data_IF_187071658415
#
_entry.id   IF_187071658415
#
_cell.length_a   1.000
_cell.length_b   1.000
_cell.length_c   1.000
_cell.angle_alpha   90.00
_cell.angle_beta   90.00
_cell.angle_gamma   90.00
#
_symmetry.space_group_name_H-M   'P 1'
#
loop_
_entity.id
_entity.type
_entity.pdbx_description
1 polymer ?
#
# COMPACT_ATOMS: atom_id res chain seq x y z
N UNK A 1 30.49 12.53 13.28
CA UNK A 1 29.16 12.14 14.09
C UNK A 1 28.48 11.05 13.81
N UNK A 2 27.28 11.93 12.78
CA UNK A 2 26.40 11.38 12.07
C UNK A 2 27.11 10.13 11.71
N UNK A 3 28.63 10.03 10.70
CA UNK A 3 28.77 8.82 9.91
C UNK A 3 28.74 7.92 11.14
N UNK A 4 29.21 7.81 12.42
CA UNK A 4 29.69 6.86 13.37
C UNK A 4 28.58 6.12 13.73
N UNK A 5 27.19 6.86 13.63
CA UNK A 5 26.23 6.28 14.43
C UNK A 5 25.31 6.11 13.43
N UNK A 6 25.61 6.18 11.64
CA UNK A 6 25.54 5.66 10.60
C UNK A 6 25.87 3.89 10.26
N UNK A 7 27.25 3.97 11.32
CA UNK A 7 27.67 2.52 11.28
C UNK A 7 27.23 1.17 11.71
N UNK A 8 27.03 2.29 13.78
CA UNK A 8 26.63 1.83 14.38
C UNK A 8 24.89 0.79 13.76
N UNK A 9 24.12 1.97 13.50
CA UNK A 9 22.81 1.51 12.67
C UNK A 9 22.73 0.64 11.80
N UNK A 10 23.80 0.57 11.03
CA UNK A 10 24.03 -0.54 9.71
C UNK A 10 24.26 -1.76 10.68
N UNK A 11 25.40 -2.14 11.66
CA UNK A 11 25.55 -3.12 12.37
C UNK A 11 24.05 -3.66 12.85
N UNK A 12 23.71 -2.81 13.84
CA UNK A 12 22.04 -3.29 14.28
C UNK A 12 21.17 -3.78 13.25
N UNK A 13 20.92 -3.46 11.99
CA UNK A 13 19.90 -3.70 11.00
C UNK A 13 20.40 -4.89 10.14
N UNK A 14 22.10 -5.48 10.09
CA UNK A 14 22.59 -6.57 9.28
C UNK A 14 22.24 -7.45 10.31
N UNK A 15 22.27 -7.43 11.73
CA UNK A 15 22.28 -8.68 12.86
C UNK A 15 21.09 -8.99 12.81
N UNK A 16 20.11 -7.87 12.44
CA UNK A 16 18.62 -8.55 12.52
C UNK A 16 17.70 -8.89 10.84
N UNK A 17 18.45 -8.40 9.96
CA UNK A 17 18.26 -8.94 8.68
C UNK A 17 18.46 -9.13 7.76
N UNK A 18 20.31 -9.39 8.05
CA UNK A 18 21.43 -9.85 7.06
C UNK A 18 22.02 -8.70 6.13
N UNK A 19 23.04 -9.16 5.80
CA UNK A 19 23.63 -8.36 5.12
C UNK A 19 23.32 -8.62 3.26
N UNK A 20 22.60 -7.32 2.78
CA UNK A 20 22.43 -7.19 1.57
C UNK A 20 23.47 -7.70 0.60
N UNK A 21 22.70 -8.16 -0.44
CA UNK A 21 23.73 -9.31 -1.51
C UNK A 21 24.14 -7.69 -2.55
N UNK A 22 25.41 -7.73 -2.73
CA UNK A 22 25.98 -6.58 -3.67
C UNK A 22 25.68 -7.34 -5.29
N UNK A 23 25.56 -8.71 -5.23
CA UNK A 23 25.07 -9.51 -6.62
C UNK A 23 24.80 -11.07 -5.96
N UNK A 24 23.96 -11.65 -7.34
CA UNK A 24 23.29 -12.65 -7.29
C UNK A 24 23.52 -13.27 -8.04
N UNK A 25 23.05 -14.49 -8.50
CA UNK A 25 22.91 -15.41 -9.96
C UNK A 25 21.39 -15.62 -9.86
N UNK A 26 21.15 -15.88 -10.97
CA UNK A 26 19.26 -15.92 -10.65
C UNK A 26 19.44 -17.00 -12.35
N UNK A 27 18.96 -18.12 -11.42
CA UNK A 27 18.09 -19.56 -12.25
C UNK A 27 16.97 -19.64 -13.01
N UNK A 28 16.70 -18.94 -14.18
CA UNK A 28 15.29 -19.02 -14.65
C UNK A 28 15.66 -20.39 -15.52
N UNK A 29 14.22 -21.19 -14.85
CA UNK A 29 14.25 -22.43 -15.55
C UNK A 29 13.87 -22.62 -17.06
N UNK A 30 13.42 -21.80 -17.93
CA UNK A 30 13.40 -21.46 -18.95
C UNK A 30 14.93 -21.26 -20.07
N UNK A 31 16.17 -20.83 -19.16
CA UNK A 31 17.30 -20.08 -19.92
C UNK A 31 18.10 -21.09 -19.41
N UNK A 32 18.95 -21.73 -20.19
CA UNK A 32 20.04 -22.51 -20.10
C UNK A 32 21.44 -22.11 -19.54
N UNK A 33 21.30 -20.63 -19.55
CA UNK A 33 22.54 -19.97 -19.12
C UNK A 33 22.03 -19.23 -17.38
N UNK A 34 23.11 -19.34 -16.48
CA UNK A 34 23.03 -18.40 -14.78
C UNK A 34 23.71 -17.47 -15.60
N UNK A 35 22.52 -15.88 -15.26
CA UNK A 35 23.12 -14.82 -15.15
C UNK A 35 23.34 -13.43 -13.91
N UNK A 36 24.51 -13.58 -13.87
CA UNK A 36 24.88 -12.28 -12.11
C UNK A 36 24.36 -11.60 -12.46
N UNK A 37 23.46 -11.14 -11.52
CA UNK A 37 22.93 -9.33 -11.57
C UNK A 37 23.61 -8.84 -10.16
N UNK A 38 23.47 -7.68 -10.51
CA UNK A 38 23.65 -6.87 -8.73
C UNK A 38 22.15 -6.69 -9.05
N UNK A 39 21.36 -5.94 -7.19
CA UNK A 39 20.22 -5.81 -7.72
C UNK A 39 19.82 -4.01 -8.47
N UNK A 40 20.50 -3.55 -8.41
CA UNK A 40 20.76 -2.27 -9.60
C UNK A 40 20.19 -3.23 -11.32
N UNK A 41 20.77 -4.03 -11.83
CA UNK A 41 21.09 -4.52 -13.05
C UNK A 41 20.12 -5.63 -13.49
N UNK A 42 19.80 -6.06 -12.34
CA UNK A 42 18.58 -6.73 -12.54
C UNK A 42 16.85 -5.92 -12.21
N UNK A 43 16.86 -5.02 -11.54
CA UNK A 43 16.18 -3.75 -11.81
C UNK A 43 16.29 -3.14 -13.22
N UNK A 44 17.25 -2.57 -13.72
CA UNK A 44 17.50 -2.23 -15.19
C UNK A 44 16.48 -2.93 -16.35
N UNK A 45 17.56 -4.46 -16.17
CA UNK A 45 17.60 -5.33 -17.40
C UNK A 45 15.97 -5.99 -17.18
N UNK A 46 15.45 -6.42 -15.89
CA UNK A 46 14.08 -7.86 -15.42
C UNK A 46 12.77 -6.91 -15.13
N UNK A 47 13.20 -6.09 -14.88
CA UNK A 47 11.77 -4.98 -14.27
C UNK A 47 11.52 -3.63 -15.34
N UNK A 48 12.40 -2.21 -15.30
CA UNK A 48 12.37 -1.33 -15.89
C UNK A 48 11.55 -1.19 -17.44
N UNK A 49 11.84 -2.62 -18.28
CA UNK A 49 11.42 -2.39 -19.61
C UNK A 49 10.02 -2.46 -19.48
N UNK A 50 9.34 -3.41 -18.03
CA UNK A 50 8.10 -3.77 -18.45
C UNK A 50 7.67 -2.97 -17.06
N UNK A 51 7.89 -2.03 -16.41
CA UNK A 51 7.55 -1.22 -15.15
C UNK A 51 8.68 -0.28 -14.95
N UNK A 52 8.42 0.69 -15.65
CA UNK A 52 9.40 1.84 -15.63
C UNK A 52 8.72 2.88 -14.20
N UNK A 53 9.35 2.64 -13.25
CA UNK A 53 8.76 3.57 -11.71
C UNK A 53 9.03 5.35 -11.91
N UNK A 54 9.91 5.62 -12.99
CA UNK A 54 9.60 6.90 -13.57
C UNK A 54 8.25 8.13 -13.92
N UNK A 55 7.54 6.69 -14.75
CA UNK A 55 6.64 7.18 -15.28
C UNK A 55 5.30 6.78 -14.52
N UNK A 56 5.17 6.45 -13.38
CA UNK A 56 4.42 6.74 -12.03
C UNK A 56 4.49 7.94 -11.39
N UNK A 57 3.13 8.28 -11.38
CA UNK A 57 2.46 9.47 -10.46
C UNK A 57 1.60 9.10 -9.90
N UNK A 58 1.50 10.41 -8.77
CA UNK A 58 0.96 9.77 -7.63
C UNK A 58 -0.43 11.25 -7.45
N UNK A 59 -1.96 10.03 -7.56
CA UNK A 59 -2.76 11.49 -7.53
C UNK A 59 -3.15 11.12 -6.00
N UNK A 60 -3.70 12.44 -5.19
CA UNK A 60 -4.07 12.34 -3.64
C UNK A 60 -5.60 13.13 -4.09
N UNK A 61 -6.38 12.46 -3.05
CA UNK A 61 -8.17 13.74 -3.09
C UNK A 61 -7.94 13.77 -1.44
N UNK A 62 -7.86 15.17 -1.48
CA UNK A 62 -7.81 16.25 -0.31
C UNK A 62 -8.91 17.08 -0.34
N UNK A 63 -9.84 16.82 0.32
CA UNK A 63 -10.97 17.64 -0.27
C UNK A 63 -11.27 18.94 0.89
N UNK A 64 -9.97 18.99 1.76
CA UNK A 64 -9.90 20.37 2.86
C UNK A 64 -10.28 21.55 2.04
N UNK A 65 -10.76 22.76 2.20
CA UNK A 65 -10.40 23.75 2.24
C UNK A 65 -9.86 24.57 1.86
N UNK A 66 -8.59 24.21 2.99
CA UNK A 66 -7.03 24.27 2.53
C UNK A 66 -6.48 23.87 1.29
N UNK A 67 -6.52 22.71 0.01
CA UNK A 67 -6.13 22.34 -0.30
C UNK A 67 -7.09 22.25 -1.74
N UNK A 68 -6.63 22.79 -2.60
CA UNK A 68 -7.24 23.19 -3.55
C UNK A 68 -6.98 21.88 -5.03
N UNK A 69 -7.67 21.84 -5.51
CA UNK A 69 -7.62 20.23 -6.61
C UNK A 69 -6.78 21.49 -7.98
N UNK A 70 -6.07 20.06 -8.74
CA UNK A 70 -4.71 20.62 -9.66
C UNK A 70 -3.62 21.15 -9.03
N UNK A 71 -3.69 21.14 -7.98
CA UNK A 71 -2.33 21.58 -7.35
C UNK A 71 -1.34 20.73 -6.78
N UNK A 72 -0.01 20.43 -6.38
CA UNK A 72 0.55 19.61 -6.28
C UNK A 72 0.86 20.27 -4.35
N UNK A 73 1.07 19.07 -3.87
CA UNK A 73 1.43 19.43 -2.62
C UNK A 73 2.74 18.21 -2.30
N UNK A 74 3.70 18.62 -1.32
CA UNK A 74 4.33 17.91 -0.83
C UNK A 74 4.31 17.93 0.80
N UNK A 75 5.05 17.06 1.59
CA UNK A 75 4.91 16.57 2.67
C UNK A 75 6.47 17.05 3.75
N UNK A 76 6.55 17.98 4.62
CA UNK A 76 7.90 18.93 4.77
C UNK A 76 8.90 17.57 5.40
N UNK A 77 9.72 17.56 5.34
CA UNK A 77 10.64 15.98 5.82
C UNK A 77 10.20 14.83 5.57
N UNK A 78 9.56 14.42 4.62
CA UNK A 78 9.16 12.94 4.04
C UNK A 78 9.65 12.39 3.65
N UNK A 79 10.92 12.51 3.35
CA UNK A 79 12.08 11.18 2.22
C UNK A 79 13.02 11.01 3.35
N UNK A 80 13.17 9.19 3.06
CA UNK A 80 13.61 8.52 3.84
C UNK A 80 15.15 8.65 3.09
N UNK A 81 15.57 9.55 2.08
CA UNK A 81 16.88 9.50 1.60
C UNK A 81 17.42 11.31 1.46
N UNK A 82 18.42 11.42 2.33
CA UNK A 82 19.06 12.01 2.20
C UNK A 82 19.36 12.62 0.96
N UNK A 83 18.66 13.90 0.91
CA UNK A 83 18.65 14.16 -0.37
C UNK A 83 17.63 13.71 -1.64
N UNK A 84 17.16 12.96 -1.59
CA UNK A 84 16.20 12.34 -2.17
C UNK A 84 14.67 13.02 -2.22
N UNK A 85 14.00 12.78 -3.07
CA UNK A 85 12.67 12.91 -3.55
C UNK A 85 11.44 13.27 -2.37
N UNK A 86 10.71 14.24 -2.27
CA UNK A 86 9.97 13.87 -1.83
C UNK A 86 8.39 13.40 -2.11
N UNK A 87 7.76 13.31 -0.85
CA UNK A 87 6.87 12.56 -1.22
C UNK A 87 5.85 13.76 -1.47
N UNK A 88 5.00 13.55 -2.88
CA UNK A 88 4.37 14.39 -3.33
C UNK A 88 3.04 13.76 -4.15
N UNK A 89 1.91 14.98 -4.03
CA UNK A 89 0.63 14.27 -4.61
C UNK A 89 0.53 15.69 -5.47
N UNK A 90 -0.27 15.05 -6.78
CA UNK A 90 -1.10 16.45 -6.95
C UNK A 90 -2.75 15.91 -6.86
N UNK A 91 -3.07 16.91 -6.19
CA UNK A 91 -4.66 16.87 -5.70
C UNK A 91 -6.07 16.98 -6.30
N UNK A 92 -6.85 16.13 -6.54
CA UNK A 92 -7.66 15.96 -7.15
C UNK A 92 -9.06 15.60 -6.81
N UNK A 93 -10.53 16.00 -7.77
CA UNK A 93 -11.65 15.15 -7.31
C UNK A 93 -11.68 13.89 -6.95
N UNK A 94 -12.00 13.15 -6.83
CA UNK A 94 -12.47 11.59 -6.48
C UNK A 94 -12.82 11.19 -7.56
N UNK A 95 -13.40 11.79 -8.57
CA UNK A 95 -14.48 10.78 -9.68
C UNK A 95 -12.96 10.96 -10.47
N UNK A 96 -12.22 11.86 -10.60
CA UNK A 96 -10.49 11.88 -11.54
C UNK A 96 -10.34 10.41 -10.94
N UNK A 97 -9.55 10.47 -9.82
CA UNK A 97 -9.26 9.17 -8.98
C UNK A 97 -10.05 7.79 -10.23
N UNK A 98 -11.21 7.75 -9.61
CA UNK A 98 -11.97 6.82 -9.97
C UNK A 98 -11.91 6.45 -11.42
N UNK A 99 -11.65 7.53 -12.01
CA UNK A 99 -11.83 6.86 -13.54
C UNK A 99 -10.33 6.69 -14.22
N UNK A 100 -9.61 7.37 -13.58
CA UNK A 100 -8.24 7.18 -13.75
C UNK A 100 -7.59 5.34 -13.32
N UNK A 101 -8.58 5.46 -12.14
CA UNK A 101 -7.94 3.76 -11.44
C UNK A 101 -8.94 2.48 -12.67
N UNK A 102 -9.72 3.15 -12.87
CA UNK A 102 -11.12 2.34 -14.09
C UNK A 102 -10.01 2.31 -15.58
N UNK A 103 -9.29 3.34 -16.12
CA UNK A 103 -8.42 3.27 -17.01
C UNK A 103 -7.58 2.45 -17.09
N UNK A 104 -6.82 2.61 -15.64
CA UNK A 104 -5.42 1.63 -15.66
C UNK A 104 -5.73 0.23 -16.12
N UNK A 105 -6.84 0.11 -14.86
CA UNK A 105 -7.44 -1.88 -14.40
C UNK A 105 -8.07 -2.15 -15.70
N UNK A 106 -8.47 -1.65 -16.66
CA UNK A 106 -8.88 -1.99 -18.02
C UNK A 106 -7.85 -2.29 -18.94
N UNK A 107 -6.75 -1.19 -18.72
CA UNK A 107 -5.36 -1.31 -19.72
C UNK A 107 -4.37 -2.82 -18.88
N UNK A 108 -4.95 -3.64 -18.01
CA UNK A 108 -3.72 -4.58 -16.57
C UNK A 108 -2.90 -3.91 -16.21
N UNK A 109 -3.13 -2.78 -16.07
CA UNK A 109 -1.79 -2.23 -15.22
C UNK A 109 -3.05 -2.34 -13.55
N UNK A 110 -2.07 -2.53 -12.50
CA UNK A 110 -2.68 -3.12 -11.33
C UNK A 110 -2.35 -1.26 -10.78
N UNK A 111 -3.53 -1.21 -9.86
CA UNK A 111 -2.65 -0.04 -8.95
C UNK A 111 -3.05 0.53 -7.51
N UNK A 112 -1.97 0.63 -7.20
CA UNK A 112 -1.48 0.90 -5.52
C UNK A 112 -2.71 2.10 -5.27
N UNK A 113 -3.13 1.61 -4.07
CA UNK A 113 -4.33 2.82 -3.61
C UNK A 113 -3.80 2.67 -1.85
N UNK A 114 -3.42 4.29 -1.47
CA UNK A 114 -3.73 4.34 -0.15
C UNK A 114 -4.98 4.68 0.46
N UNK A 115 -5.14 3.98 1.78
CA UNK A 115 -6.57 4.19 2.43
C UNK A 115 -6.37 4.16 3.47
N UNK A 116 -7.84 4.55 4.53
CA UNK A 116 -8.08 4.26 5.89
C UNK A 116 -9.23 3.10 5.93
N UNK A 117 -8.19 1.82 6.08
CA UNK A 117 -9.07 0.94 6.81
C UNK A 117 -9.54 0.73 7.88
N UNK A 118 -10.92 1.09 8.53
CA UNK A 118 -11.18 1.48 9.80
C UNK A 118 -11.99 0.10 10.33
N UNK A 119 -11.70 -0.20 11.90
CA UNK A 119 -12.07 -1.54 11.82
C UNK A 119 -13.70 -1.76 12.02
N UNK A 120 -14.32 -0.60 11.85
CA UNK A 120 -15.89 -0.28 11.84
C UNK A 120 -16.38 -1.24 10.67
N UNK A 121 -15.65 -1.45 9.42
CA UNK A 121 -15.34 -2.07 8.01
C UNK A 121 -15.26 -3.67 7.91
N UNK A 122 -14.29 -3.82 9.31
CA UNK A 122 -13.96 -5.05 9.14
C UNK A 122 -14.73 -6.33 9.43
N UNK A 123 -15.14 -6.73 8.24
CA UNK A 123 -15.88 -8.05 8.05
C UNK A 123 -15.42 -9.10 8.32
N UNK A 124 -16.00 -10.59 8.14
CA UNK A 124 -15.24 -11.88 7.66
C UNK A 124 -15.41 -11.78 5.97
N UNK A 125 -15.85 -11.34 5.28
CA UNK A 125 -16.50 -10.84 3.53
C UNK A 125 -15.74 -10.15 3.15
N UNK A 126 -14.64 -9.74 3.88
CA UNK A 126 -13.58 -8.78 2.74
C UNK A 126 -14.14 -7.55 1.69
N UNK A 127 -15.29 -7.30 2.37
CA UNK A 127 -15.79 -6.08 2.10
C UNK A 127 -16.25 -5.08 2.74
N UNK A 128 -15.44 -3.77 1.83
CA UNK A 128 -15.40 -2.12 2.04
C UNK A 128 -16.77 -1.63 1.58
N UNK A 129 -17.63 -1.34 2.46
CA UNK A 129 -18.87 -0.97 1.86
C UNK A 129 -19.58 0.11 3.26
N UNK A 130 -19.79 1.62 2.75
CA UNK A 130 -20.72 2.06 4.41
C UNK A 130 -21.76 1.66 4.41
N UNK A 131 -22.59 0.72 3.49
CA UNK A 131 -23.65 -0.07 3.67
C UNK A 131 -23.46 -1.75 4.70
N UNK A 132 -21.99 -1.88 4.73
CA UNK A 132 -21.75 -3.13 5.94
C UNK A 132 -22.61 -3.26 7.09
N UNK A 133 -22.67 -2.23 7.99
CA UNK A 133 -23.49 -2.45 8.62
C UNK A 133 -24.51 -1.12 8.98
N UNK A 134 -25.84 -1.64 9.47
CA UNK A 134 -26.78 -0.69 9.53
C UNK A 134 -26.90 -0.16 10.87
N UNK A 135 -26.14 0.89 10.93
CA UNK A 135 -25.85 1.14 12.98
C UNK A 135 -26.93 2.35 13.08
N UNK A 136 -27.48 2.78 11.74
CA UNK A 136 -28.78 3.56 12.45
C UNK A 136 -29.90 2.81 12.72
N UNK A 137 -30.30 1.78 12.34
CA UNK A 137 -31.13 0.99 12.83
C UNK A 137 -31.04 0.47 14.44
N UNK A 138 -29.83 0.46 14.80
CA UNK A 138 -29.50 -0.20 15.96
C UNK A 138 -29.48 1.03 16.87
N UNK A 139 -28.37 1.84 16.46
CA UNK A 139 -28.81 3.10 17.46
C UNK A 139 -29.32 4.60 17.35
N UNK A 140 -30.53 4.47 15.95
CA UNK A 140 -31.04 5.83 15.92
C UNK A 140 -29.97 6.74 15.08
N UNK A 141 -29.17 6.62 14.61
CA UNK A 141 -28.44 8.22 14.04
C UNK A 141 -26.83 7.45 13.39
N UNK A 142 -26.17 8.07 12.28
CA UNK A 142 -25.02 7.86 11.71
C UNK A 142 -24.50 7.50 12.60
N UNK A 143 -23.16 6.73 12.14
CA UNK A 143 -21.97 6.30 12.99
C UNK A 143 -20.87 5.85 11.66
N UNK A 144 -19.98 6.75 12.37
CA UNK A 144 -18.75 7.27 11.01
C UNK A 144 -18.68 8.00 9.65
N UNK A 145 -20.20 8.62 9.36
CA UNK A 145 -21.05 9.01 8.86
C UNK A 145 -21.45 11.02 8.75
N UNK A 146 -21.12 11.18 10.06
CA UNK A 146 -21.46 12.39 10.42
C UNK A 146 -20.90 13.42 10.08
N UNK A 147 -20.07 13.31 9.78
CA UNK A 147 -19.01 14.35 9.33
C UNK A 147 -18.32 14.16 8.31
N UNK A 148 -18.27 14.96 7.06
CA UNK A 148 -17.92 14.65 5.55
C UNK A 148 -16.39 14.17 5.74
N UNK A 149 -15.60 13.56 4.54
CA UNK A 149 -13.81 13.48 4.38
C UNK A 149 -12.96 14.71 5.33
N UNK A 150 -13.31 15.79 4.99
CA UNK A 150 -12.66 17.07 5.20
C UNK A 150 -12.92 17.40 6.56
N UNK A 151 -13.87 17.52 7.26
CA UNK A 151 -13.66 17.66 8.80
C UNK A 151 -12.85 16.25 9.31
N UNK A 152 -13.10 14.84 8.74
CA UNK A 152 -12.85 13.97 9.52
C UNK A 152 -10.97 14.12 9.69
N UNK A 153 -10.59 14.86 8.51
CA UNK A 153 -9.47 14.91 8.14
C UNK A 153 -8.57 15.74 9.21
N UNK A 154 -9.65 17.11 9.11
CA UNK A 154 -9.39 18.30 10.00
C UNK A 154 -9.08 18.10 11.76
N UNK A 155 -10.47 17.12 12.47
CA UNK A 155 -10.41 16.40 13.47
C UNK A 155 -9.75 15.10 14.04
N UNK A 156 -8.97 14.79 12.58
CA UNK A 156 -8.18 13.54 12.85
C UNK A 156 -8.38 12.40 12.97
N UNK A 157 -10.02 11.96 12.63
CA UNK A 157 -10.67 10.73 13.00
C UNK A 157 -10.36 9.98 11.30
N UNK A 158 -9.61 10.68 10.33
CA UNK A 158 -9.43 9.81 9.41
C UNK A 158 -7.94 10.03 8.64
N UNK A 159 -7.39 8.90 8.41
CA UNK A 159 -5.92 9.21 8.17
C UNK A 159 -5.70 8.20 7.09
N UNK A 160 -4.59 8.32 6.23
CA UNK A 160 -3.94 7.17 5.56
C UNK A 160 -3.29 6.24 6.59
N UNK A 161 -3.83 4.55 6.61
CA UNK A 161 -2.77 4.05 7.68
C UNK A 161 -2.57 2.28 6.83
N UNK A 162 -3.37 2.70 5.62
CA UNK A 162 -2.77 1.52 4.91
C UNK A 162 -2.68 1.35 3.14
N UNK A 163 -2.34 0.28 2.82
CA UNK A 163 -2.04 0.56 1.14
C UNK A 163 -2.74 -0.95 0.36
N UNK A 164 -3.30 -1.12 -0.40
CA UNK A 164 -3.76 -2.24 -1.06
C UNK A 164 -3.37 -1.88 -2.96
N UNK A 165 -3.24 -3.32 -3.16
CA UNK A 165 -3.20 -3.56 -4.74
C UNK A 165 -4.55 -3.68 -5.18
N UNK A 166 -4.82 -3.23 -6.04
CA UNK A 166 -6.10 -3.08 -7.00
C UNK A 166 -6.17 -4.12 -7.88
N UNK A 167 -6.31 -4.54 -8.35
CA UNK A 167 -6.31 -5.62 -10.07
C UNK A 167 -7.44 -5.65 -10.50
N UNK A 168 -8.80 -5.07 -10.27
CA UNK A 168 -9.78 -5.67 -10.77
C UNK A 168 -10.75 -4.14 -10.38
N UNK A 169 -11.96 -3.92 -11.66
CA UNK A 169 -12.89 -2.81 -11.37
C UNK A 169 -13.85 -4.12 -12.09
N UNK A 170 -15.07 -3.39 -11.28
CA UNK A 170 -16.79 -3.42 -11.69
C UNK A 170 -17.01 -2.55 -12.26
N UNK A 171 -18.30 -2.51 -13.15
CA UNK A 171 -18.42 -1.70 -14.06
C UNK A 171 -20.44 -1.54 -14.04
N UNK A 172 -21.08 -0.62 -13.78
CA UNK A 172 -22.60 -0.87 -13.80
C UNK A 172 -22.71 -0.88 -15.60
N UNK A 173 -24.34 -0.83 -15.41
CA UNK A 173 -24.69 -0.84 -16.99
C UNK A 173 -24.39 0.17 -17.57
N UNK A 174 -24.29 1.48 -16.79
CA UNK A 174 -24.12 3.05 -17.84
C UNK A 174 -22.21 2.98 -17.75
N UNK A 175 -21.13 1.64 -17.68
CA UNK A 175 -20.42 1.72 -17.74
C UNK A 175 -19.19 2.47 -16.61
N UNK A 176 -20.10 3.18 -15.38
CA UNK A 176 -19.78 3.37 -14.35
C UNK A 176 -18.85 2.75 -13.76
N UNK A 177 -17.80 3.02 -12.99
CA UNK A 177 -16.92 2.25 -12.13
C UNK A 177 -18.00 2.21 -10.55
N UNK A 178 -18.41 0.80 -10.11
CA UNK A 178 -19.40 0.71 -9.09
C UNK A 178 -18.42 0.13 -7.76
N UNK A 179 -17.45 -0.87 -8.15
CA UNK A 179 -16.29 -1.86 -7.53
C UNK A 179 -15.44 -1.97 -7.68
N UNK A 180 -14.44 -2.06 -6.83
CA UNK A 180 -13.25 -2.76 -7.32
C UNK A 180 -12.54 -3.65 -6.62
N UNK A 181 -11.47 -4.33 -6.99
CA UNK A 181 -11.01 -5.71 -6.03
C UNK A 181 -9.59 -5.88 -6.12
N UNK A 182 -9.41 -5.90 -4.70
CA UNK A 182 -7.91 -6.62 -4.55
C UNK A 182 -7.73 -8.03 -5.07
N UNK A 183 -6.15 -8.40 -5.80
CA UNK A 183 -5.80 -9.49 -5.92
C UNK A 183 -6.28 -10.33 -4.73
N UNK A 184 -6.90 -11.24 -5.15
CA UNK A 184 -7.25 -13.23 -4.46
C UNK A 184 -6.08 -13.79 -4.63
N UNK A 185 -5.41 -14.02 -3.14
CA UNK A 185 -4.73 -15.04 -2.79
C UNK A 185 -5.39 -16.29 -3.12
N UNK A 186 -5.23 -17.01 -4.41
CA UNK A 186 -5.83 -18.19 -4.49
C UNK A 186 -4.69 -18.85 -3.77
N UNK A 187 -4.80 -19.32 -2.42
CA UNK A 187 -4.19 -20.35 -2.12
C UNK A 187 -4.61 -21.92 -2.94
N UNK A 188 -4.01 -22.06 -3.80
CA UNK A 188 -3.62 -22.90 -4.35
C UNK A 188 -1.88 -23.37 -3.32
N UNK A 189 -2.24 -24.35 -2.74
CA UNK A 189 -1.43 -25.46 -2.07
C UNK A 189 -0.67 -25.87 -2.88
N UNK A 190 0.83 -25.07 -2.71
CA UNK A 190 2.32 -25.65 -3.27
C UNK A 190 2.78 -25.06 -1.66
N UNK A 191 2.81 -26.54 -0.79
CA UNK A 191 4.05 -26.41 0.44
C UNK A 191 5.05 -26.32 -0.53
N UNK A 192 6.25 -25.48 -0.96
CA UNK A 192 7.22 -25.40 -1.08
C UNK A 192 7.61 -25.56 0.33
N UNK A 193 8.13 -27.13 0.40
CA UNK A 193 9.13 -27.33 1.53
C UNK A 193 10.23 -26.14 1.42
N UNK A 194 10.61 -25.67 2.54
CA UNK A 194 11.79 -25.08 3.31
C UNK A 194 12.59 -25.79 2.72
N UNK A 195 13.77 -24.97 1.52
CA UNK A 195 15.16 -25.52 1.73
C UNK A 195 16.02 -24.89 3.01
N UNK A 196 15.85 -25.76 4.09
CA UNK A 196 16.54 -25.32 5.01
C UNK A 196 18.03 -26.00 4.72
N UNK A 197 19.08 -25.22 4.80
CA UNK A 197 20.39 -25.55 4.89
C UNK A 197 20.46 -26.17 6.15
N UNK A 198 20.48 -27.75 6.11
CA UNK A 198 20.93 -28.08 7.30
C UNK A 198 22.25 -28.50 7.51
N UNK A 199 22.83 -26.81 8.39
CA UNK A 199 24.13 -27.75 9.21
C UNK A 199 23.83 -27.44 10.78
N UNK A 200 24.44 -28.83 11.00
CA UNK A 200 23.63 -28.98 12.38
C UNK A 200 24.71 -28.36 13.92
N UNK A 201 23.88 -27.79 14.81
CA UNK A 201 24.16 -27.60 16.18
C UNK A 201 23.58 -28.25 17.10
N UNK A 202 23.42 -29.57 17.06
CA UNK A 202 22.79 -30.50 18.37
C UNK A 202 23.76 -30.13 19.23
N UNK A 203 23.71 -29.61 20.76
CA UNK A 203 23.66 -30.47 22.39
C UNK A 203 22.70 -29.40 23.08
N UNK A 204 22.80 -29.98 23.98
CA UNK A 204 22.02 -29.75 25.40
C UNK A 204 20.55 -29.29 26.16
N UNK A 205 19.99 -29.76 26.60
CA UNK A 205 19.07 -29.73 27.66
C UNK A 205 17.41 -29.70 27.86
N UNK A 206 16.99 -30.64 27.40
CA UNK A 206 15.65 -31.25 28.08
C UNK A 206 15.92 -30.37 29.60
N UNK A 207 14.43 -29.66 30.05
CA UNK A 207 13.94 -29.32 31.23
C UNK A 207 12.59 -28.53 30.82
N UNK A 208 11.44 -28.89 31.07
CA UNK A 208 10.32 -28.19 31.83
C UNK A 208 9.32 -27.77 30.58
N UNK A 209 7.99 -28.57 30.53
CA UNK A 209 7.22 -28.66 30.10
C UNK A 209 6.01 -27.42 30.51
N UNK A 210 5.89 -26.03 29.79
CA UNK A 210 4.74 -25.23 30.53
C UNK A 210 4.57 -24.44 29.35
N UNK A 211 5.24 -24.29 28.61
CA UNK A 211 5.23 -22.76 27.17
C UNK A 211 4.38 -23.42 26.38
N UNK A 212 3.84 -24.49 26.25
CA UNK A 212 2.84 -24.70 25.05
C UNK A 212 1.49 -24.48 24.93
N UNK A 213 0.79 -23.57 25.56
CA UNK A 213 -0.33 -23.21 25.83
C UNK A 213 0.12 -21.39 25.55
N UNK A 214 0.91 -20.62 25.68
CA UNK A 214 1.19 -19.65 25.62
C UNK A 214 1.49 -19.32 23.96
N UNK A 215 2.02 -20.67 23.05
CA UNK A 215 2.46 -20.37 21.58
C UNK A 215 1.71 -20.95 21.17
N UNK A 216 0.71 -21.44 21.15
CA UNK A 216 -0.46 -21.84 20.26
C UNK A 216 -1.41 -20.41 20.17
N UNK A 217 -1.55 -19.68 21.19
CA UNK A 217 -2.77 -18.65 20.99
C UNK A 217 -2.08 -17.29 20.52
N UNK A 218 -0.73 -17.11 20.17
CA UNK A 218 0.12 -16.56 19.24
C UNK A 218 0.13 -16.84 18.20
N UNK A 219 0.30 -18.49 17.80
CA UNK A 219 -0.30 -18.75 16.66
C UNK A 219 -1.14 -18.76 16.30
N UNK A 220 -2.40 -18.42 16.60
CA UNK A 220 -3.72 -18.78 16.41
C UNK A 220 -4.21 -17.29 16.05
N UNK A 221 -3.59 -15.98 16.97
CA UNK A 221 -3.94 -15.03 16.46
C UNK A 221 -2.67 -14.39 15.22
N UNK A 222 -1.90 -15.12 15.20
CA UNK A 222 -0.73 -14.85 13.57
C UNK A 222 -1.42 -15.52 12.32
N UNK A 223 -2.12 -16.69 13.02
CA UNK A 223 -2.83 -17.49 11.73
C UNK A 223 -3.96 -16.71 11.59
N UNK A 224 -5.34 -16.06 12.35
CA UNK A 224 -6.00 -15.44 11.81
C UNK A 224 -5.85 -14.05 11.26
N UNK A 225 -4.64 -13.37 11.90
CA UNK A 225 -4.07 -12.33 11.15
C UNK A 225 -3.81 -12.36 9.47
N UNK A 226 -3.21 -13.89 9.49
CA UNK A 226 -2.74 -14.31 7.85
C UNK A 226 -4.17 -14.73 7.02
N UNK A 227 -5.06 -15.27 8.11
CA UNK A 227 -6.36 -15.70 7.05
C UNK A 227 -7.22 -14.13 6.63
N UNK A 228 -7.06 -13.47 6.83
CA UNK A 228 -7.64 -12.10 6.47
C UNK A 228 -6.80 -11.15 5.44
N UNK A 229 -5.63 -11.78 4.77
CA UNK A 229 -4.65 -11.35 4.50
C UNK A 229 -4.87 -11.47 3.73
N UNK A 230 -5.55 -13.17 3.17
CA UNK A 230 -5.81 -13.98 1.66
C UNK A 230 -6.98 -13.83 0.87
N UNK A 231 -7.99 -13.18 1.69
CA UNK A 231 -9.39 -12.91 0.74
C UNK A 231 -9.39 -11.79 0.02
N UNK A 232 -9.74 -11.96 -0.72
CA UNK A 232 -9.81 -10.50 -2.23
C UNK A 232 -10.57 -9.42 -1.36
N UNK A 233 -10.41 -8.33 -1.48
CA UNK A 233 -11.18 -7.23 -0.73
C UNK A 233 -11.89 -6.50 -1.79
N UNK A 234 -13.11 -6.34 -1.58
CA UNK A 234 -13.93 -5.93 -2.68
C UNK A 234 -14.29 -4.56 -2.03
N UNK A 235 -13.96 -3.98 -2.75
CA UNK A 235 -13.91 -1.92 -2.34
C UNK A 235 -15.34 -1.59 -3.09
N UNK A 236 -16.05 -0.81 -2.42
CA UNK A 236 -16.94 -0.20 -2.82
C UNK A 236 -17.16 1.47 -2.81
N UNK A 237 -17.79 1.77 -4.04
CA UNK A 237 -17.55 3.49 -4.95
C UNK A 237 -17.87 4.35 -3.43
N UNK A 238 -18.81 4.18 -2.55
CA UNK A 238 -19.15 4.69 -1.68
C UNK A 238 -18.22 4.64 -1.00
N UNK A 239 -17.96 3.49 -0.37
CA UNK A 239 -16.18 3.41 1.07
C UNK A 239 -14.79 4.20 0.02
N UNK A 240 -14.62 3.60 -1.06
CA UNK A 240 -13.67 4.62 -1.68
C UNK A 240 -13.77 6.39 -1.62
N UNK A 241 -15.23 6.53 -2.23
CA UNK A 241 -15.04 8.23 -1.83
C UNK A 241 -14.44 8.69 -0.13
N UNK A 242 -15.73 8.00 0.68
CA UNK A 242 -14.85 8.26 2.05
C UNK A 242 -13.43 8.14 2.90
N UNK A 243 -12.71 7.23 1.80
CA UNK A 243 -11.79 6.29 2.87
C UNK A 243 -10.45 6.36 2.17
N UNK A 244 -10.66 6.56 0.75
CA UNK A 244 -9.26 6.24 -0.49
C UNK A 244 -8.66 7.67 -0.48
N UNK A 245 -7.58 7.87 -0.29
CA UNK A 245 -7.17 9.08 -0.17
C UNK A 245 -5.77 9.41 -1.59
N UNK A 246 -5.19 8.53 -1.84
CA UNK A 246 -4.08 8.59 -3.24
C UNK A 246 -3.76 7.19 -3.55
N UNK A 247 -3.48 7.24 -5.00
CA UNK A 247 -3.06 6.28 -5.80
C UNK A 247 -1.90 7.25 -6.63
N UNK A 248 -1.50 5.68 -7.04
CA UNK A 248 -0.41 5.61 -7.94
C UNK A 248 -0.66 4.62 -9.12
N UNK A 249 -0.19 5.39 -10.36
CA UNK A 249 -0.61 4.99 -11.42
C UNK A 249 0.49 5.33 -12.92
N UNK A 250 0.14 4.88 -14.09
CA UNK A 250 1.19 5.16 -14.93
C UNK A 250 0.74 6.54 -15.76
N UNK A 251 1.28 7.40 -15.53
CA UNK A 251 1.33 8.82 -16.01
C UNK A 251 0.30 8.82 -17.35
N UNK A 252 0.32 7.58 -18.52
CA UNK A 252 -0.27 7.97 -19.58
C UNK A 252 -1.76 7.68 -19.43
N UNK A 253 -2.37 7.00 -18.42
CA UNK A 253 -3.45 7.13 -17.93
C UNK A 253 -4.45 8.70 -17.15
N UNK A 254 -3.36 9.22 -16.96
CA UNK A 254 -3.70 10.80 -16.22
C UNK A 254 -4.27 11.68 -17.32
N UNK A 255 -5.43 12.19 -16.95
CA UNK A 255 -5.96 13.72 -17.98
C UNK A 255 -4.39 14.45 -18.63
N UNK A 256 -4.34 14.97 -19.95
CA UNK A 256 -3.00 15.93 -19.83
C UNK A 256 -3.21 16.83 -19.47
N UNK A 257 -3.99 17.54 -18.75
CA UNK A 257 -4.36 18.99 -17.78
C UNK A 257 -3.50 18.63 -16.28
N UNK A 258 -3.98 17.72 -16.16
CA UNK A 258 -3.18 16.90 -14.54
C UNK A 258 -1.71 16.31 -14.68
N UNK A 259 -1.63 16.29 -16.24
CA UNK A 259 -0.23 15.59 -16.06
C UNK A 259 0.85 17.54 -16.31
N UNK A 260 0.02 18.55 -17.12
CA UNK A 260 0.75 19.33 -17.52
C UNK A 260 1.09 20.29 -15.86
N UNK A 261 0.19 19.83 -15.11
CA UNK A 261 -0.41 20.49 -13.46
C UNK A 261 1.51 19.80 -12.87
N UNK A 262 1.41 18.30 -12.41
CA UNK A 262 2.38 17.64 -12.26
C UNK A 262 3.63 18.23 -12.33
N UNK A 263 4.24 19.07 -13.86
CA UNK A 263 5.21 19.36 -14.41
C UNK A 263 5.30 20.48 -14.08
N UNK A 264 4.88 21.49 -14.22
CA UNK A 264 4.74 23.05 -14.27
C UNK A 264 4.53 23.53 -13.29
N UNK A 265 3.77 23.32 -12.22
CA UNK A 265 3.77 23.85 -10.71
C UNK A 265 4.72 22.99 -10.10
N UNK A 266 5.09 23.99 -8.84
CA UNK A 266 5.79 23.72 -7.97
C UNK A 266 4.98 23.32 -6.63
N UNK A 267 5.42 22.04 -6.22
CA UNK A 267 4.34 21.35 -4.61
C UNK A 267 4.59 22.80 -3.42
N UNK A 268 3.30 23.12 -2.90
CA UNK A 268 2.57 23.93 -1.92
C UNK A 268 3.35 22.53 -0.75
N UNK A 269 4.50 23.08 0.48
CA UNK A 269 4.72 21.97 1.50
C UNK A 269 3.44 22.19 2.82
N UNK A 270 3.14 21.30 2.94
CA UNK A 270 2.38 20.76 3.76
C UNK A 270 3.17 20.40 4.95
N UNK A 271 2.30 20.46 6.19
CA UNK A 271 3.95 20.26 7.86
C UNK A 271 3.56 18.49 7.80
N UNK A 272 4.46 18.37 8.49
CA UNK A 272 4.95 17.32 8.73
C UNK A 272 4.22 16.17 9.58
N UNK A 273 2.91 16.62 9.84
CA UNK A 273 1.90 16.01 10.70
C UNK A 273 0.36 16.27 10.06
N UNK A 274 0.86 16.28 9.04
CA UNK A 274 -0.32 16.53 8.35
C UNK A 274 -0.77 15.01 7.64
N UNK A 275 -2.32 14.59 7.83
CA UNK A 275 -3.21 13.56 7.76
C UNK A 275 -2.92 12.86 6.18
N UNK A 276 -2.26 13.66 5.25
CA UNK A 276 -1.47 13.07 3.84
C UNK A 276 -0.07 12.94 4.12
N UNK A 277 0.75 13.28 5.10
CA UNK A 277 1.93 12.63 5.63
C UNK A 277 1.96 11.22 5.33
N UNK A 278 2.80 10.21 6.04
CA UNK A 278 3.44 9.14 6.18
C UNK A 278 2.39 7.91 6.20
N UNK A 279 2.32 6.93 5.35
CA UNK A 279 0.92 5.59 5.57
C UNK A 279 1.24 4.96 5.97
N UNK A 280 2.07 4.61 7.17
CA UNK A 280 2.15 3.99 8.19
C UNK A 280 2.52 4.36 9.67
N UNK A 281 1.65 5.40 9.77
CA UNK A 281 1.86 5.69 11.54
C UNK A 281 0.88 4.97 12.51
#
# INVERSE_FOLDING_TARGET
MVESMIAELYKVINICLGTPPTSFTLNLKDEEQEARFSPRTFYERMIAPHFALDARVSLGHDPRPSASYGRNYCIAHSSNMMSGLLQSYNNQPMDVLLEVMAKSLAAGSAVWLACDIQRIFKNNDGVLSLKTHNFEQVFGMPVGTALDKADRMLFRATSRNTSLLVTEVSLDALHQPLKFGTARKTAKTNAVKNTESEESIKDAVDTVDKTKAKTKAAKADAAKRKTSMGQATVLHVDWLREYAFEIVVDARFVPPGVMQALRDEPSEELPIWDPMGALLS
#
